data_IF_103931958401
#
_entry.id   IF_103931958401
#
_cell.length_a   1.000
_cell.length_b   1.000
_cell.length_c   1.000
_cell.angle_alpha   90.00
_cell.angle_beta   90.00
_cell.angle_gamma   90.00
#
_symmetry.space_group_name_H-M   'P 1'
#
loop_
_entity.id
_entity.type
_entity.pdbx_description
1 polymer ?
#
# COMPACT_ATOMS: atom_id res chain seq x y z
N UNK A 1 14.05 33.73 82.55
CA UNK A 1 12.88 33.22 83.03
C UNK A 1 12.06 33.92 82.97
N UNK A 2 10.95 33.77 82.15
CA UNK A 2 9.32 34.82 82.20
C UNK A 2 8.53 35.16 83.72
N UNK A 3 8.80 36.65 83.87
CA UNK A 3 8.16 37.21 84.94
C UNK A 3 6.90 35.94 85.26
N UNK A 4 6.31 36.19 86.56
CA UNK A 4 5.28 35.75 86.95
C UNK A 4 4.10 36.48 86.71
N UNK A 5 4.29 37.51 86.17
CA UNK A 5 3.26 38.66 85.64
C UNK A 5 2.80 38.18 84.04
N UNK A 6 4.01 37.46 83.43
CA UNK A 6 4.28 37.74 82.35
C UNK A 6 3.57 36.22 81.69
N UNK A 7 3.80 35.06 82.42
CA UNK A 7 3.26 33.56 82.63
C UNK A 7 1.70 34.40 83.01
N UNK A 8 0.97 35.01 83.51
CA UNK A 8 -0.55 35.17 83.89
C UNK A 8 -1.37 36.04 82.85
N UNK A 9 -0.65 37.26 82.64
CA UNK A 9 -1.05 38.08 81.33
C UNK A 9 -1.07 37.80 80.15
N UNK A 10 0.32 37.50 79.57
CA UNK A 10 0.78 37.67 78.27
C UNK A 10 0.87 36.24 77.72
N UNK A 11 1.18 35.08 78.21
CA UNK A 11 1.25 33.40 78.27
C UNK A 11 -0.19 32.80 77.59
N UNK A 12 -1.05 33.27 77.91
CA UNK A 12 -2.38 32.55 77.54
C UNK A 12 -2.78 33.49 76.13
N UNK A 13 -2.65 34.67 75.92
CA UNK A 13 -3.19 34.97 74.71
C UNK A 13 -2.07 34.27 73.65
N UNK A 14 -0.79 34.37 74.18
CA UNK A 14 0.08 34.00 72.98
C UNK A 14 0.20 32.48 72.57
N UNK A 15 -0.64 31.63 73.36
CA UNK A 15 -0.87 30.49 73.66
C UNK A 15 -2.28 30.27 72.35
N UNK A 16 -2.86 30.93 72.90
CA UNK A 16 -4.14 31.28 72.10
C UNK A 16 -4.44 31.58 70.64
N UNK A 17 -2.87 32.39 70.15
CA UNK A 17 -2.88 32.89 69.11
C UNK A 17 -2.30 31.84 68.11
N UNK A 18 -1.67 31.50 68.91
CA UNK A 18 -0.74 30.11 68.93
C UNK A 18 -1.51 28.80 68.45
N UNK A 19 -1.95 28.50 69.25
CA UNK A 19 -3.12 27.61 68.26
C UNK A 19 -4.59 27.91 67.18
N UNK A 20 -4.94 29.54 67.05
CA UNK A 20 -5.64 29.91 66.43
C UNK A 20 -4.52 29.98 64.90
N UNK A 21 -3.27 30.09 64.85
CA UNK A 21 -2.38 29.61 63.85
C UNK A 21 -2.52 28.69 63.06
N UNK A 22 -2.17 27.42 63.84
CA UNK A 22 -1.67 26.43 63.88
C UNK A 22 -3.11 25.91 63.23
N UNK A 23 -3.98 25.91 63.64
CA UNK A 23 -5.68 25.67 63.09
C UNK A 23 -5.89 25.98 61.70
N UNK A 24 -5.41 27.42 61.83
CA UNK A 24 -5.25 27.93 60.27
C UNK A 24 -4.38 27.55 59.16
N UNK A 25 -3.28 26.93 59.68
CA UNK A 25 -2.34 26.70 58.92
C UNK A 25 -2.83 24.69 58.99
N UNK A 26 -3.12 24.26 59.29
CA UNK A 26 -3.81 22.86 59.54
C UNK A 26 -4.83 22.64 58.33
N UNK A 27 -5.67 24.02 58.48
CA UNK A 27 -7.18 24.04 57.44
C UNK A 27 -6.75 24.39 56.09
N UNK A 28 -5.64 25.22 55.73
CA UNK A 28 -5.14 25.40 54.53
C UNK A 28 -5.23 24.63 53.70
N UNK A 29 -6.23 24.50 52.43
CA UNK A 29 -6.22 23.42 50.81
C UNK A 29 -4.93 24.52 49.99
N UNK A 30 -4.39 23.66 49.21
CA UNK A 30 -3.48 24.12 48.62
C UNK A 30 -4.29 25.29 47.39
N UNK A 31 -3.50 26.35 47.56
CA UNK A 31 -3.99 27.56 46.51
C UNK A 31 -3.93 26.95 44.98
N UNK A 32 -3.24 25.99 44.62
CA UNK A 32 -3.76 25.13 43.19
C UNK A 32 -3.81 23.85 43.48
N UNK A 33 -4.64 24.10 42.27
CA UNK A 33 -5.32 22.14 42.15
C UNK A 33 -3.67 21.70 41.63
N UNK A 34 -3.43 20.38 42.23
CA UNK A 34 -2.36 19.70 41.66
C UNK A 34 -2.90 18.45 40.97
N UNK A 35 -4.27 18.25 40.80
CA UNK A 35 -4.60 17.00 40.31
C UNK A 35 -4.69 16.87 39.07
N UNK A 36 -4.67 16.03 38.30
CA UNK A 36 -5.14 15.39 36.80
C UNK A 36 -6.12 16.26 36.26
N UNK A 37 -6.35 16.67 35.47
CA UNK A 37 -7.81 17.10 34.41
C UNK A 37 -8.77 15.87 34.28
N UNK A 38 -9.83 16.09 34.94
CA UNK A 38 -10.85 15.65 34.19
C UNK A 38 -10.48 14.57 32.76
N UNK A 39 -10.41 13.29 32.88
CA UNK A 39 -10.64 12.46 31.17
C UNK A 39 -11.57 13.20 30.13
N UNK A 40 -10.85 13.79 28.76
CA UNK A 40 -11.74 14.04 28.51
C UNK A 40 -12.40 13.10 27.10
N UNK A 41 -13.51 12.65 26.94
CA UNK A 41 -13.92 11.87 26.08
C UNK A 41 -13.34 11.67 24.46
N UNK A 42 -12.84 12.21 24.16
CA UNK A 42 -12.20 12.58 23.18
C UNK A 42 -11.07 12.54 22.30
N UNK A 43 -10.01 12.17 23.96
CA UNK A 43 -8.60 11.90 24.37
C UNK A 43 -8.57 10.40 24.01
N UNK A 44 -9.84 9.72 25.40
CA UNK A 44 -9.63 8.63 25.18
C UNK A 44 -9.61 7.91 24.10
N UNK A 45 -10.50 8.45 23.03
CA UNK A 45 -11.03 7.66 21.78
C UNK A 45 -10.83 8.01 20.64
N UNK A 46 -9.65 7.69 19.66
CA UNK A 46 -9.05 8.54 19.06
C UNK A 46 -9.56 7.77 17.58
N UNK A 47 -11.14 8.75 17.62
CA UNK A 47 -12.09 8.33 16.68
C UNK A 47 -11.41 8.08 15.07
N UNK A 48 -10.46 9.15 14.88
CA UNK A 48 -9.96 9.70 13.23
C UNK A 48 -9.04 8.32 13.32
N UNK A 49 -8.58 7.88 13.80
CA UNK A 49 -7.43 6.40 14.04
C UNK A 49 -8.29 5.27 13.56
N UNK A 50 -9.12 5.25 14.00
CA UNK A 50 -10.49 4.21 14.05
C UNK A 50 -10.94 4.25 12.46
N UNK A 51 -11.48 5.72 12.03
CA UNK A 51 -11.93 5.94 11.05
C UNK A 51 -11.03 5.52 10.03
N UNK A 52 -10.21 5.86 9.58
CA UNK A 52 -8.74 5.85 9.05
C UNK A 52 -8.74 4.29 8.89
N UNK A 53 -8.58 3.64 9.62
CA UNK A 53 -8.18 1.91 9.82
C UNK A 53 -9.26 1.07 9.34
N UNK A 54 -10.85 1.58 9.35
CA UNK A 54 -12.08 1.36 8.56
C UNK A 54 -11.66 1.55 6.82
N UNK A 55 -11.70 2.76 6.65
CA UNK A 55 -11.52 3.34 5.09
C UNK A 55 -10.40 2.73 4.84
N UNK A 56 -9.23 2.43 5.20
CA UNK A 56 -8.50 1.66 4.66
C UNK A 56 -8.45 0.20 4.77
N UNK A 57 -9.00 -0.36 5.53
CA UNK A 57 -9.82 -1.86 5.28
C UNK A 57 -11.06 -2.55 3.96
N UNK A 58 -11.78 -1.70 4.26
CA UNK A 58 -12.64 -1.31 3.08
C UNK A 58 -12.25 -1.11 1.75
N UNK A 59 -11.09 -0.30 1.50
CA UNK A 59 -10.44 0.03 0.44
C UNK A 59 -9.92 -1.36 0.23
N UNK A 60 -8.67 -1.88 0.77
CA UNK A 60 -8.19 -3.35 0.70
C UNK A 60 -9.16 -4.28 0.30
N UNK A 61 -10.73 -4.61 0.81
CA UNK A 61 -11.46 -5.48 0.45
C UNK A 61 -11.82 -5.46 -0.94
N UNK A 62 -12.65 -4.27 -1.29
CA UNK A 62 -12.43 -3.86 -2.84
C UNK A 62 -11.84 -4.25 -3.57
N UNK A 63 -10.07 -3.89 -3.30
CA UNK A 63 -9.02 -4.15 -4.05
C UNK A 63 -8.93 -5.58 -4.33
N UNK A 64 -9.13 -6.32 -3.41
CA UNK A 64 -8.91 -7.87 -3.47
C UNK A 64 -10.45 -8.24 -3.94
N UNK A 65 -11.02 -8.11 -4.12
CA UNK A 65 -12.61 -8.18 -4.71
C UNK A 65 -12.41 -8.54 -6.55
N UNK A 66 -11.84 -7.36 -6.33
CA UNK A 66 -11.57 -7.02 -7.93
C UNK A 66 -10.77 -7.55 -8.60
N UNK A 67 -9.70 -7.92 -7.83
CA UNK A 67 -8.12 -8.64 -8.77
C UNK A 67 -8.78 -10.35 -8.40
N UNK A 68 -9.16 -10.41 -7.59
CA UNK A 68 -9.68 -11.78 -7.75
C UNK A 68 -10.59 -12.20 -8.69
N UNK A 69 -12.07 -11.35 -9.19
CA UNK A 69 -12.36 -11.10 -10.16
C UNK A 69 -11.28 -11.61 -11.88
N UNK A 70 -10.59 -10.45 -11.78
CA UNK A 70 -9.35 -10.45 -12.83
C UNK A 70 -8.81 -11.97 -12.92
N UNK A 71 -8.20 -12.26 -12.03
CA UNK A 71 -7.57 -13.68 -11.55
C UNK A 71 -8.47 -14.62 -12.02
N UNK A 72 -9.82 -14.42 -11.62
CA UNK A 72 -10.60 -15.76 -12.62
C UNK A 72 -10.93 -15.69 -13.55
N UNK A 73 -11.36 -14.20 -14.46
CA UNK A 73 -11.28 -14.19 -15.67
C UNK A 73 -10.14 -14.66 -16.70
N UNK A 74 -8.90 -14.56 -16.27
CA UNK A 74 -7.95 -14.61 -16.84
C UNK A 74 -7.59 -16.36 -16.77
N UNK A 75 -7.92 -16.83 -15.28
CA UNK A 75 -7.88 -18.54 -15.33
C UNK A 75 -9.27 -19.19 -16.22
N UNK A 76 -9.96 -18.70 -16.26
CA UNK A 76 -11.33 -19.40 -17.19
C UNK A 76 -10.67 -19.35 -18.46
N UNK A 77 -10.39 -18.13 -19.37
CA UNK A 77 -9.61 -18.00 -20.42
C UNK A 77 -8.15 -18.90 -20.33
N UNK A 78 -7.99 -19.37 -20.50
CA UNK A 78 -6.57 -20.32 -21.26
C UNK A 78 -6.38 -19.73 -22.13
N UNK A 79 -5.50 -18.95 -22.37
CA UNK A 79 -5.43 -18.53 -23.78
C UNK A 79 -3.81 -19.06 -23.97
N UNK A 80 -2.95 -19.76 -23.05
CA UNK A 80 -1.78 -20.30 -23.14
C UNK A 80 -1.90 -21.91 -23.42
N UNK A 81 -1.29 -22.47 -23.81
CA UNK A 81 -1.41 -24.04 -23.15
C UNK A 81 0.11 -24.05 -22.25
N UNK A 82 -0.52 -23.77 -21.08
CA UNK A 82 1.04 -24.01 -19.88
C UNK A 82 0.86 -25.47 -19.51
N UNK A 83 0.53 -26.62 -20.30
CA UNK A 83 0.54 -27.31 -20.15
C UNK A 83 1.90 -28.14 -20.77
N UNK A 84 2.62 -28.62 -20.09
CA UNK A 84 4.44 -29.29 -20.55
C UNK A 84 3.74 -30.64 -20.92
N UNK A 85 3.52 -31.13 -22.03
CA UNK A 85 3.18 -32.26 -22.08
C UNK A 85 4.61 -33.12 -22.16
N UNK A 86 5.65 -32.40 -22.11
CA UNK A 86 7.21 -32.96 -21.77
C UNK A 86 7.66 -32.09 -20.48
N UNK A 87 8.32 -32.69 -19.56
CA UNK A 87 8.82 -32.07 -18.57
C UNK A 87 10.24 -31.11 -18.82
N UNK A 88 9.97 -30.04 -18.74
CA UNK A 88 11.22 -28.76 -18.81
C UNK A 88 12.74 -29.22 -18.49
N UNK A 89 13.13 -29.39 -19.50
CA UNK A 89 14.86 -30.25 -19.81
C UNK A 89 15.36 -29.39 -18.39
N UNK A 90 15.67 -30.40 -17.35
CA UNK A 90 16.26 -30.07 -16.69
C UNK A 90 17.84 -29.00 -16.82
N UNK A 91 18.37 -28.20 -15.77
CA UNK A 91 19.63 -27.35 -16.67
C UNK A 91 20.97 -28.71 -16.72
N UNK A 92 20.68 -29.68 -15.42
CA UNK A 92 21.74 -31.45 -15.55
C UNK A 92 21.41 -32.00 -16.92
N UNK A 93 20.69 -31.79 -17.40
CA UNK A 93 20.65 -32.38 -19.27
C UNK A 93 21.01 -31.08 -20.16
N UNK A 94 22.03 -30.29 -19.83
CA UNK A 94 22.30 -29.79 -21.44
C UNK A 94 22.82 -31.32 -21.89
N UNK A 95 22.00 -31.90 -23.00
CA UNK A 95 22.66 -32.86 -24.03
C UNK A 95 22.17 -31.20 -24.97
N UNK A 96 23.89 -31.25 -25.55
CA UNK A 96 24.13 -30.15 -26.20
C UNK A 96 23.52 -31.11 -27.61
N UNK A 97 22.47 -29.89 -28.50
CA UNK A 97 21.81 -30.46 -29.37
C UNK A 97 22.93 -29.83 -30.38
N UNK A 98 24.09 -30.34 -30.46
CA UNK A 98 25.25 -30.66 -31.17
C UNK A 98 24.19 -31.21 -32.49
N UNK A 99 23.54 -30.88 -33.14
CA UNK A 99 23.51 -31.89 -34.54
C UNK A 99 24.81 -31.56 -34.96
N UNK A 100 25.44 -34.04 -34.88
CA UNK A 100 26.57 -33.56 -36.03
C UNK A 100 26.59 -33.16 -37.18
N UNK A 101 27.73 -32.39 -37.28
CA UNK A 101 27.47 -31.24 -39.08
C UNK A 101 27.37 -32.18 -39.76
N UNK A 102 27.68 -33.72 -39.84
CA UNK A 102 27.34 -34.60 -40.78
C UNK A 102 25.44 -35.06 -41.22
N UNK A 103 24.41 -34.46 -39.90
CA UNK A 103 22.86 -34.67 -40.37
C UNK A 103 23.14 -33.40 -40.44
N UNK A 104 23.41 -32.23 -40.11
CA UNK A 104 23.17 -30.58 -40.69
C UNK A 104 23.60 -30.58 -42.31
N UNK A 105 24.36 -30.94 -42.78
CA UNK A 105 25.19 -31.16 -44.00
C UNK A 105 23.89 -32.18 -44.85
N UNK A 106 23.65 -33.71 -44.16
CA UNK A 106 22.55 -34.60 -44.57
C UNK A 106 21.54 -33.85 -45.42
N UNK A 107 20.74 -32.80 -44.34
CA UNK A 107 19.32 -32.45 -44.40
C UNK A 107 19.77 -31.13 -45.03
N UNK A 108 20.64 -30.10 -45.57
CA UNK A 108 21.12 -28.83 -46.09
C UNK A 108 21.02 -29.83 -47.93
N UNK A 109 21.44 -30.94 -48.09
CA UNK A 109 22.04 -31.80 -49.22
C UNK A 109 20.90 -31.89 -49.95
N UNK A 110 19.80 -32.43 -49.05
CA UNK A 110 18.70 -33.42 -49.61
C UNK A 110 17.25 -31.89 -49.62
N UNK A 111 17.54 -30.90 -49.12
CA UNK A 111 16.77 -30.02 -49.92
C UNK A 111 16.58 -29.83 -51.70
N UNK A 112 15.07 -30.07 -51.84
CA UNK A 112 15.17 -29.77 -53.38
C UNK A 112 15.02 -28.18 -53.59
N UNK A 113 15.43 -28.08 -54.39
CA UNK A 113 15.91 -27.29 -55.49
C UNK A 113 14.33 -26.25 -56.21
N UNK A 114 13.60 -25.81 -55.58
CA UNK A 114 12.54 -25.49 -55.92
C UNK A 114 12.77 -23.66 -55.25
N UNK A 115 13.52 -23.22 -55.95
CA UNK A 115 13.45 -21.85 -55.73
C UNK A 115 11.82 -21.35 -55.95
N UNK A 116 11.81 -20.59 -54.51
CA UNK A 116 10.26 -20.29 -53.99
C UNK A 116 10.54 -19.51 -52.83
N UNK A 117 10.86 -17.82 -53.41
CA UNK A 117 10.87 -17.34 -52.71
C UNK A 117 10.00 -16.87 -51.43
N UNK A 118 10.30 -17.87 -49.99
CA UNK A 118 9.34 -17.78 -48.82
C UNK A 118 9.76 -16.50 -47.45
N UNK A 119 9.57 -15.77 -48.05
CA UNK A 119 10.23 -14.27 -47.01
C UNK A 119 8.94 -14.87 -46.14
N UNK A 120 10.10 -15.49 -44.80
CA UNK A 120 9.74 -15.36 -43.45
C UNK A 120 9.27 -14.15 -43.12
N UNK A 121 7.54 -13.66 -43.50
CA UNK A 121 6.84 -12.79 -42.35
C UNK A 121 7.16 -13.29 -40.51
N UNK A 122 7.42 -12.51 -40.01
CA UNK A 122 7.33 -13.19 -38.01
C UNK A 122 6.18 -13.82 -37.96
N UNK A 123 5.63 -15.13 -37.47
CA UNK A 123 4.55 -15.40 -37.25
C UNK A 123 4.28 -14.43 -36.26
N UNK A 124 3.82 -13.29 -35.70
CA UNK A 124 3.42 -12.69 -34.58
C UNK A 124 2.69 -12.93 -33.49
N UNK A 125 2.63 -13.59 -32.73
CA UNK A 125 1.15 -13.72 -31.68
C UNK A 125 -0.09 -13.02 -31.72
N UNK A 126 -1.46 -13.76 -31.68
CA UNK A 126 -2.50 -12.92 -32.33
C UNK A 126 -2.85 -12.01 -31.24
N UNK A 127 -2.31 -11.99 -30.12
CA UNK A 127 -2.55 -10.81 -29.27
C UNK A 127 -0.82 -9.48 -29.72
N UNK A 128 -0.38 -9.79 -30.01
CA UNK A 128 0.83 -8.87 -30.34
C UNK A 128 0.24 -8.32 -32.24
N UNK A 129 -0.72 -9.14 -32.94
CA UNK A 129 -0.88 -8.78 -34.25
C UNK A 129 -3.12 -7.92 -33.82
N UNK A 130 -3.15 -7.98 -33.19
CA UNK A 130 -4.79 -7.47 -32.14
C UNK A 130 -3.95 -5.88 -32.09
N UNK A 131 -2.58 -6.22 -30.98
CA UNK A 131 -2.43 -4.58 -30.68
C UNK A 131 -2.09 -3.61 -31.58
N UNK A 132 -1.11 -4.49 -32.81
CA UNK A 132 -0.79 -3.59 -33.87
C UNK A 132 -1.85 -2.67 -34.18
N UNK A 133 -2.84 -4.04 -34.32
CA UNK A 133 -4.22 -3.66 -35.52
C UNK A 133 -4.57 -2.03 -34.50
N UNK A 134 -4.91 -2.12 -33.26
CA UNK A 134 -5.44 -1.03 -32.52
C UNK A 134 -4.31 0.16 -32.38
N UNK A 135 -3.45 -0.28 -32.70
CA UNK A 135 -2.34 1.20 -32.56
C UNK A 135 -2.14 2.08 -34.22
N UNK A 136 -2.70 0.71 -35.45
CA UNK A 136 -2.42 2.10 -36.66
C UNK A 136 -4.21 2.07 -36.49
N UNK A 137 -4.96 1.64 -35.81
CA UNK A 137 -6.37 2.44 -35.56
C UNK A 137 -6.24 3.43 -35.17
N UNK A 138 -5.82 3.79 -33.99
CA UNK A 138 -5.56 5.42 -32.88
C UNK A 138 -3.95 5.85 -33.51
N UNK A 139 -2.93 5.19 -34.07
CA UNK A 139 -2.55 6.45 -35.27
C UNK A 139 -3.59 7.17 -36.62
N UNK A 140 -4.32 6.15 -37.72
CA UNK A 140 -5.32 6.37 -38.31
C UNK A 140 -6.41 7.73 -37.74
N UNK A 141 -6.82 7.42 -36.12
CA UNK A 141 -7.68 8.54 -35.99
C UNK A 141 -7.09 9.88 -35.32
N UNK A 142 -5.71 9.58 -34.56
CA UNK A 142 -4.71 10.63 -34.63
C UNK A 142 -4.15 11.93 -36.08
N UNK A 143 -3.19 10.61 -37.04
CA UNK A 143 -3.15 11.30 -38.60
C UNK A 143 -4.21 12.53 -38.89
N UNK A 144 -5.64 11.99 -38.93
CA UNK A 144 -6.40 12.33 -39.40
C UNK A 144 -7.16 13.64 -39.01
N UNK A 145 -6.31 14.80 -38.63
CA UNK A 145 -6.94 15.70 -38.02
C UNK A 145 -8.11 15.88 -37.94
N UNK A 146 -8.60 15.80 -36.77
CA UNK A 146 -10.15 16.76 -36.13
C UNK A 146 -9.37 17.26 -34.54
N UNK A 147 -9.06 18.35 -34.76
CA UNK A 147 -9.16 19.29 -33.78
C UNK A 147 -10.27 19.55 -32.79
N UNK A 148 -10.19 18.17 -31.73
CA UNK A 148 -11.13 18.42 -30.58
C UNK A 148 -10.59 18.41 -29.47
N UNK A 149 -10.14 19.92 -29.06
CA UNK A 149 -10.05 20.70 -27.85
C UNK A 149 -11.21 20.46 -27.15
N UNK A 150 -11.03 19.43 -26.56
CA UNK A 150 -12.67 19.63 -25.63
C UNK A 150 -11.99 19.38 -24.12
N UNK A 151 -11.72 20.95 -24.05
CA UNK A 151 -11.72 21.18 -22.62
C UNK A 151 -12.07 20.17 -21.79
N UNK A 152 -10.98 19.23 -20.74
CA UNK A 152 -10.97 18.81 -19.72
C UNK A 152 -11.83 19.33 -18.56
N UNK A 153 -12.54 19.60 -17.49
CA UNK A 153 -12.69 20.69 -16.65
C UNK A 153 -11.48 20.53 -15.64
N UNK A 154 -10.71 21.29 -15.00
CA UNK A 154 -9.89 21.74 -14.41
C UNK A 154 -10.94 21.22 -12.92
N UNK A 155 -10.12 20.46 -11.91
CA UNK A 155 -10.74 20.22 -11.32
C UNK A 155 -8.75 20.27 -10.29
N UNK A 156 -9.24 22.14 -9.97
CA UNK A 156 -8.76 22.73 -8.80
C UNK A 156 -9.41 23.66 -8.67
#
# INVERSE_FOLDING_TARGET
>A
MLSRRDKLLIQPWEDRRFRDHRYKVQSVLPTVDTGPPAPRPHVAVKLKKWRRELDRTEQVRRDNAALLQRLGAIMRVNRLDNHWVKPLPSLHQKVGLFMDADVLRSRLARAPSSAGDVTSEPVRCLACHVNKKTQEYNKKMYSNGRDYSLSLPSIY
#
